data_IF_887990799223
#
_entry.id   IF_887990799223
#
_cell.length_a   1.000
_cell.length_b   1.000
_cell.length_c   1.000
_cell.angle_alpha   90.00
_cell.angle_beta   90.00
_cell.angle_gamma   90.00
#
_symmetry.space_group_name_H-M   'P 1'
#
loop_
_entity.id
_entity.type
_entity.pdbx_description
1 polymer ?
#
# COMPACT_ATOMS: atom_id res chain seq x y z
N UNK A 1 -1.15 32.90 -7.69
CA UNK A 1 -2.54 32.59 -8.00
C UNK A 1 -2.77 31.64 -7.13
N UNK A 2 -2.20 30.94 -6.98
CA UNK A 2 -2.61 29.07 -6.24
C UNK A 2 -2.21 29.15 -5.27
N UNK A 3 -1.08 30.14 -4.63
CA UNK A 3 -1.69 30.36 -2.85
C UNK A 3 -2.54 30.91 -2.31
N UNK A 4 -3.23 31.76 -3.25
CA UNK A 4 -3.93 32.87 -2.87
C UNK A 4 -5.46 32.23 -2.94
N UNK A 5 -5.38 31.28 -3.75
CA UNK A 5 -6.81 30.53 -3.68
C UNK A 5 -6.86 29.26 -2.44
N UNK A 6 -5.87 29.17 -2.12
CA UNK A 6 -5.72 27.44 -1.04
C UNK A 6 -6.39 28.51 0.32
N UNK A 7 -5.04 29.85 0.54
CA UNK A 7 -5.44 30.48 1.34
C UNK A 7 -6.80 31.07 1.69
N UNK A 8 -7.53 31.52 0.67
CA UNK A 8 -8.72 31.60 0.53
C UNK A 8 -10.29 30.65 1.00
N UNK A 9 -9.93 29.63 0.60
CA UNK A 9 -10.37 28.38 1.14
C UNK A 9 -10.30 27.68 2.51
N UNK A 10 -9.03 28.10 2.86
CA UNK A 10 -8.97 27.85 3.95
C UNK A 10 -9.81 28.91 4.97
N UNK A 11 -9.41 29.96 5.06
CA UNK A 11 -10.62 30.76 5.92
C UNK A 11 -11.90 30.43 5.16
N UNK A 12 -12.67 30.63 4.26
CA UNK A 12 -13.63 30.00 4.21
C UNK A 12 -14.28 29.01 5.16
N UNK A 13 -13.64 28.06 4.86
CA UNK A 13 -13.74 26.62 5.51
C UNK A 13 -13.67 26.59 7.24
N UNK A 14 -12.87 27.45 7.64
CA UNK A 14 -12.79 27.87 8.95
C UNK A 14 -13.99 29.07 9.46
N UNK A 15 -14.04 29.94 8.60
CA UNK A 15 -14.82 30.47 9.06
C UNK A 15 -16.68 29.80 8.94
N UNK A 16 -16.46 28.88 8.17
CA UNK A 16 -17.86 27.97 8.06
C UNK A 16 -18.09 27.19 9.86
N UNK A 17 -16.93 26.18 9.82
CA UNK A 17 -16.75 25.01 11.23
C UNK A 17 -16.88 26.42 12.60
N UNK A 18 -16.75 27.49 12.39
CA UNK A 18 -16.61 28.67 13.40
C UNK A 18 -18.33 28.59 14.11
N UNK A 19 -18.79 29.17 12.53
CA UNK A 19 -20.42 29.06 12.66
C UNK A 19 -21.30 28.04 12.88
N UNK A 20 -21.30 26.94 12.77
CA UNK A 20 -22.15 25.90 12.72
C UNK A 20 -21.37 25.42 14.57
N UNK A 21 -20.25 25.46 15.11
CA UNK A 21 -19.80 25.66 16.43
C UNK A 21 -20.71 26.36 16.85
N UNK A 22 -20.52 27.45 16.80
CA UNK A 22 -21.84 28.65 17.44
C UNK A 22 -23.03 28.78 17.49
N UNK A 23 -23.70 27.42 16.77
CA UNK A 23 -25.61 27.57 16.78
C UNK A 23 -25.50 26.64 17.52
N UNK A 24 -27.10 27.10 18.12
CA UNK A 24 -27.68 26.54 19.35
C UNK A 24 -27.93 24.69 19.18
N UNK A 25 -28.17 24.63 18.00
CA UNK A 25 -28.64 23.23 17.75
C UNK A 25 -26.98 22.06 18.09
N UNK A 26 -25.86 22.74 17.78
CA UNK A 26 -24.62 22.15 18.42
C UNK A 26 -24.36 21.31 19.90
N UNK A 27 -25.13 22.21 20.75
CA UNK A 27 -25.50 22.04 22.23
C UNK A 27 -26.23 20.91 22.62
N UNK A 28 -26.89 20.07 21.76
CA UNK A 28 -28.25 19.37 21.95
C UNK A 28 -27.42 17.96 22.13
N UNK A 29 -27.85 17.10 23.06
CA UNK A 29 -27.54 15.81 22.86
C UNK A 29 -27.71 15.15 21.58
N UNK A 30 -26.56 14.88 21.53
CA UNK A 30 -26.81 13.70 19.62
C UNK A 30 -27.75 12.44 20.60
N UNK A 31 -28.85 12.32 19.19
CA UNK A 31 -29.99 11.33 19.56
C UNK A 31 -29.27 10.69 18.41
N UNK A 32 -30.49 9.52 18.20
CA UNK A 32 -30.27 8.31 17.30
C UNK A 32 -29.91 8.70 15.91
N UNK A 33 -30.75 9.32 16.00
CA UNK A 33 -31.30 10.19 14.25
C UNK A 33 -30.13 10.88 13.88
N UNK A 34 -29.27 11.78 14.66
CA UNK A 34 -28.10 12.74 14.38
C UNK A 34 -27.24 11.41 14.06
N UNK A 35 -26.64 10.46 14.61
CA UNK A 35 -26.01 9.72 14.95
C UNK A 35 -25.87 9.06 13.59
N UNK A 36 -27.17 8.48 13.25
CA UNK A 36 -27.37 7.76 11.56
C UNK A 36 -26.89 8.91 10.98
N UNK A 37 -27.59 9.71 10.73
CA UNK A 37 -27.18 10.44 9.73
C UNK A 37 -25.98 11.14 9.32
N UNK A 38 -25.02 10.81 10.21
CA UNK A 38 -23.23 11.38 10.48
C UNK A 38 -23.26 9.89 10.02
N UNK A 39 -23.20 8.61 10.50
CA UNK A 39 -22.38 7.54 9.95
C UNK A 39 -23.10 7.73 8.46
N UNK A 40 -24.10 7.54 7.69
CA UNK A 40 -24.70 7.81 6.71
C UNK A 40 -23.90 8.58 5.91
N UNK A 41 -23.77 10.16 6.52
CA UNK A 41 -22.61 11.07 5.69
C UNK A 41 -21.01 10.36 5.72
N UNK A 42 -20.72 9.42 6.40
CA UNK A 42 -19.64 9.44 6.43
C UNK A 42 -19.38 8.08 5.50
N UNK A 43 -20.05 7.44 5.60
CA UNK A 43 -20.42 6.41 4.58
C UNK A 43 -20.17 6.98 2.89
N UNK A 44 -21.03 7.73 2.70
CA UNK A 44 -21.16 8.61 1.49
C UNK A 44 -19.83 9.30 1.13
N UNK A 45 -19.26 9.91 2.13
CA UNK A 45 -18.41 10.49 1.84
C UNK A 45 -17.17 9.53 1.20
N UNK A 46 -16.80 8.29 2.44
CA UNK A 46 -15.83 7.30 1.67
C UNK A 46 -16.37 6.83 0.20
N UNK A 47 -17.64 6.76 -0.02
CA UNK A 47 -17.44 5.82 -1.06
C UNK A 47 -17.80 6.95 -2.35
N UNK A 48 -18.06 8.04 -2.36
CA UNK A 48 -17.50 9.32 -2.99
C UNK A 48 -15.92 9.47 -3.37
N UNK A 49 -15.12 9.46 -1.80
CA UNK A 49 -13.82 9.38 -2.73
C UNK A 49 -13.28 8.33 -3.45
N UNK A 50 -13.58 7.09 -3.27
CA UNK A 50 -13.09 5.71 -3.33
C UNK A 50 -13.48 5.63 -5.21
N UNK A 51 -15.15 6.13 -5.27
CA UNK A 51 -15.44 6.72 -6.93
C UNK A 51 -14.71 7.33 -7.67
N UNK A 52 -14.08 8.47 -6.88
CA UNK A 52 -13.45 9.49 -7.37
C UNK A 52 -11.96 9.48 -8.09
N UNK A 53 -11.25 8.57 -6.91
CA UNK A 53 -10.34 8.44 -7.17
C UNK A 53 -10.18 7.02 -8.05
N UNK A 54 -11.42 6.45 -7.98
CA UNK A 54 -11.21 5.05 -9.23
C UNK A 54 -11.90 5.85 -10.80
N UNK A 55 -12.42 6.81 -10.22
CA UNK A 55 -12.71 7.72 -11.76
C UNK A 55 -11.56 8.70 -12.22
N UNK A 56 -10.71 8.68 -11.41
CA UNK A 56 -9.17 10.00 -11.91
C UNK A 56 -8.40 8.34 -12.20
N UNK A 57 -8.37 7.59 -11.67
CA UNK A 57 -7.30 6.24 -12.20
C UNK A 57 -7.69 5.66 -13.78
N UNK A 58 -9.39 5.70 -13.89
CA UNK A 58 -9.79 5.45 -15.23
C UNK A 58 -9.40 6.75 -15.97
N UNK A 59 -9.29 7.95 -15.85
CA UNK A 59 -9.07 8.72 -16.88
C UNK A 59 -7.82 8.72 -17.79
N UNK A 60 -6.99 7.68 -17.64
CA UNK A 60 -5.97 7.48 -18.32
C UNK A 60 -6.64 7.21 -19.55
N UNK A 61 -6.19 8.10 -20.32
CA UNK A 61 -6.49 7.62 -22.13
C UNK A 61 -6.39 6.49 -22.57
N UNK A 62 -5.15 5.91 -21.80
CA UNK A 62 -4.53 4.93 -22.39
C UNK A 62 -5.47 3.09 -21.94
N UNK A 63 -5.84 3.90 -20.93
CA UNK A 63 -7.12 2.82 -20.24
C UNK A 63 -8.52 2.48 -21.02
N UNK A 64 -8.84 3.48 -21.91
CA UNK A 64 -9.86 3.43 -23.00
C UNK A 64 -9.83 2.81 -24.26
N UNK A 65 -8.08 2.20 -24.95
CA UNK A 65 -7.84 2.02 -25.62
C UNK A 65 -8.07 0.26 -25.50
N UNK A 66 -8.48 -0.33 -27.17
CA UNK A 66 -9.17 -1.22 -26.86
C UNK A 66 -7.43 -2.92 -27.00
N UNK A 67 -7.51 -3.23 -25.67
CA UNK A 67 -6.14 -4.03 -25.02
C UNK A 67 -6.00 -4.53 -26.56
N UNK A 68 -4.52 -4.65 -26.62
CA UNK A 68 -4.01 -5.13 -28.25
C UNK A 68 -3.71 -6.81 -27.62
N UNK A 69 -3.43 -7.19 -28.53
CA UNK A 69 -2.24 -8.63 -28.20
C UNK A 69 -1.18 -8.97 -27.18
N UNK A 70 -0.21 -7.56 -27.71
CA UNK A 70 0.75 -7.06 -26.40
C UNK A 70 0.67 -6.94 -25.08
N UNK A 71 -0.65 -6.10 -24.53
CA UNK A 71 -0.72 -5.79 -23.68
C UNK A 71 -1.47 -6.90 -23.03
N UNK A 72 -2.25 -7.94 -23.55
CA UNK A 72 -2.69 -9.76 -23.24
C UNK A 72 -1.38 -10.63 -22.87
N UNK A 73 -0.66 -10.33 -23.33
CA UNK A 73 0.90 -11.20 -23.38
C UNK A 73 1.43 -10.64 -22.38
N UNK A 74 1.53 -9.55 -22.20
CA UNK A 74 2.25 -8.44 -20.98
C UNK A 74 1.86 -8.67 -19.41
N UNK A 75 0.56 -8.99 -19.22
CA UNK A 75 -0.62 -9.42 -18.63
C UNK A 75 -0.40 -10.61 -18.03
N UNK A 76 -0.78 -11.75 -19.13
CA UNK A 76 -0.75 -12.76 -18.50
C UNK A 76 0.66 -13.61 -18.64
N UNK A 77 2.38 -12.81 -18.54
CA UNK A 77 3.38 -13.67 -18.44
C UNK A 77 3.45 -12.50 -17.05
N UNK A 78 3.09 -11.65 -16.42
CA UNK A 78 3.02 -11.10 -15.45
C UNK A 78 2.38 -11.83 -14.32
N UNK A 79 1.05 -12.37 -14.33
CA UNK A 79 0.43 -13.23 -13.77
C UNK A 79 1.15 -14.38 -13.54
N UNK A 80 1.60 -15.25 -14.64
CA UNK A 80 2.40 -16.19 -14.33
C UNK A 80 3.58 -15.65 -13.53
N UNK A 81 4.50 -15.03 -13.79
CA UNK A 81 5.51 -14.92 -12.82
C UNK A 81 5.32 -14.46 -11.39
N UNK A 82 4.31 -13.93 -11.06
CA UNK A 82 3.91 -13.43 -9.86
C UNK A 82 3.46 -15.02 -8.94
N UNK A 83 2.45 -15.84 -9.87
CA UNK A 83 2.21 -17.05 -9.30
C UNK A 83 3.63 -18.02 -9.23
N UNK A 84 4.71 -17.96 -9.50
CA UNK A 84 5.82 -18.71 -9.96
C UNK A 84 6.34 -18.05 -8.37
N UNK A 85 6.58 -16.68 -8.42
CA UNK A 85 6.72 -16.18 -7.37
C UNK A 85 6.81 -16.67 -6.00
N UNK A 86 5.06 -16.71 -5.53
CA UNK A 86 4.42 -17.04 -4.08
C UNK A 86 4.34 -18.45 -4.66
N UNK A 87 4.78 -19.06 -5.41
CA UNK A 87 4.83 -20.52 -5.17
C UNK A 87 6.38 -21.00 -4.74
N UNK A 88 7.29 -20.06 -5.67
CA UNK A 88 9.16 -20.28 -5.29
C UNK A 88 9.10 -19.80 -3.53
N UNK A 89 8.94 -18.37 -3.29
CA UNK A 89 8.50 -17.97 -1.73
C UNK A 89 7.90 -19.33 -0.90
N UNK A 90 6.94 -19.80 -1.04
CA UNK A 90 6.58 -21.14 -0.42
C UNK A 90 7.33 -22.22 -0.38
N UNK A 91 7.84 -22.83 -1.53
CA UNK A 91 8.82 -23.50 -1.15
C UNK A 91 9.93 -23.50 -0.72
N UNK A 92 10.63 -22.01 -0.93
CA UNK A 92 11.82 -21.75 -0.37
C UNK A 92 11.76 -21.46 1.04
N UNK A 93 10.85 -21.05 1.53
CA UNK A 93 10.45 -21.58 3.40
C UNK A 93 10.27 -22.55 3.31
N UNK A 94 9.43 -23.38 2.93
CA UNK A 94 9.57 -25.25 2.99
C UNK A 94 11.21 -25.95 2.74
N UNK A 95 11.89 -25.23 1.93
CA UNK A 95 13.19 -25.66 1.52
C UNK A 95 14.72 -25.70 2.20
N UNK A 96 14.03 -24.45 3.46
CA UNK A 96 14.99 -24.32 4.37
C UNK A 96 15.24 -25.39 5.53
N UNK A 97 16.16 -26.79 5.05
CA UNK A 97 16.68 -28.01 5.51
C UNK A 97 16.50 -27.33 6.82
N UNK A 98 15.99 -28.87 7.73
CA UNK A 98 16.26 -28.27 9.31
C UNK A 98 17.74 -28.13 9.66
N UNK A 99 18.48 -28.50 9.31
CA UNK A 99 19.94 -28.31 9.77
C UNK A 99 20.44 -26.61 9.43
N UNK A 100 19.99 -26.13 8.10
CA UNK A 100 20.05 -24.72 8.60
C UNK A 100 19.26 -23.76 9.73
N UNK A 101 18.53 -24.32 9.96
CA UNK A 101 18.01 -23.98 11.58
C UNK A 101 18.32 -24.20 12.52
N UNK A 102 19.52 -25.12 13.04
CA UNK A 102 19.85 -25.52 13.94
C UNK A 102 20.92 -24.40 14.76
N UNK A 103 20.86 -24.04 15.64
CA UNK A 103 22.32 -23.58 16.37
C UNK A 103 23.22 -23.62 15.61
N UNK A 104 23.95 -22.28 14.94
CA UNK A 104 25.66 -22.72 14.68
C UNK A 104 26.16 -23.33 16.25
N UNK A 105 26.95 -24.55 15.71
CA UNK A 105 27.89 -25.00 16.35
C UNK A 105 29.72 -24.48 16.50
N UNK A 106 30.01 -24.35 17.76
CA UNK A 106 31.81 -24.15 17.34
C UNK A 106 32.01 -24.85 16.44
N UNK A 107 32.22 -26.43 16.43
CA UNK A 107 32.93 -26.53 14.75
C UNK A 107 32.50 -25.83 13.50
N UNK A 108 30.84 -25.25 13.28
CA UNK A 108 30.35 -24.82 12.20
C UNK A 108 31.50 -23.30 11.56
N UNK A 109 31.27 -22.61 12.78
CA UNK A 109 32.04 -21.54 13.11
C UNK A 109 33.16 -21.46 12.35
N UNK A 110 34.01 -22.35 13.22
CA UNK A 110 35.51 -22.33 12.74
C UNK A 110 35.38 -22.68 11.39
N UNK A 111 34.54 -23.72 10.44
CA UNK A 111 34.62 -24.47 9.64
C UNK A 111 34.38 -23.22 8.05
N UNK A 112 33.24 -22.00 8.99
CA UNK A 112 33.57 -21.09 8.12
C UNK A 112 34.48 -20.40 8.12
N UNK A 113 34.83 -19.94 9.44
CA UNK A 113 36.25 -18.77 9.31
C UNK A 113 37.44 -19.13 8.31
N UNK A 114 37.43 -20.34 8.58
CA UNK A 114 38.28 -21.54 7.35
C UNK A 114 37.99 -21.44 5.96
N UNK A 115 36.98 -21.35 5.83
CA UNK A 115 36.51 -21.43 4.29
C UNK A 115 36.43 -19.68 3.88
N UNK A 116 35.76 -18.71 4.56
CA UNK A 116 36.43 -17.41 4.80
C UNK A 116 38.33 -17.07 4.09
N UNK A 117 38.79 -17.71 5.02
CA UNK A 117 40.15 -17.66 4.81
C UNK A 117 40.64 -18.28 3.47
N UNK A 118 40.52 -19.58 3.63
CA UNK A 118 40.62 -20.26 2.03
C UNK A 118 40.37 -19.40 0.39
N UNK A 119 39.14 -18.96 1.05
CA UNK A 119 38.37 -18.08 -0.28
C UNK A 119 39.67 -16.72 -0.65
N UNK A 120 39.85 -16.01 0.45
CA UNK A 120 40.80 -15.06 -0.17
C UNK A 120 42.16 -15.46 -0.27
N UNK A 121 42.69 -16.78 -0.02
CA UNK A 121 44.06 -17.36 -0.79
C UNK A 121 43.67 -17.42 -1.81
N UNK A 122 42.92 -17.50 -2.69
CA UNK A 122 42.55 -18.05 -4.33
C UNK A 122 42.25 -17.36 -4.86
N UNK A 123 42.45 -16.06 -4.07
CA UNK A 123 42.47 -14.76 -5.42
C UNK A 123 43.79 -14.07 -5.60
N UNK A 124 44.36 -15.16 -5.02
CA UNK A 124 45.95 -14.37 -5.23
C UNK A 124 46.98 -15.29 -5.94
N UNK A 125 46.50 -16.70 -6.38
CA UNK A 125 47.13 -17.27 -7.65
C UNK A 125 46.42 -17.16 -8.79
#
# INVERSE_FOLDING_TARGET
MIHQCVCFQSKYTAAGRKQASSALYSLLPATLETQHARDATDLLSQRKYKEEAQREASVSLYSLLPETTETKHARHASELLSENKNKRSCTQENSRSVYSQLPHTQETLFAKQMADLQSDVRVYE
#
